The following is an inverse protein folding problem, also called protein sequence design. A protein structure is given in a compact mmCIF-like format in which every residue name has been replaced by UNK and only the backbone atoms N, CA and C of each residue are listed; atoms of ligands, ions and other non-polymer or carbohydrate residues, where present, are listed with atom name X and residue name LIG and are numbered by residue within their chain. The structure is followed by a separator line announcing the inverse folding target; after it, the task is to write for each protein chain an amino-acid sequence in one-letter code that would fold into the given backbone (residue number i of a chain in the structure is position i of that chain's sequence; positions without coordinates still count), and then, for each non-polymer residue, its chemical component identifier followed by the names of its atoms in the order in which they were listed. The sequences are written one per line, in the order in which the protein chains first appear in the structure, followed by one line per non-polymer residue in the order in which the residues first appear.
data_IF_914596494021
#
_entry.id   IF_914596494021
#
_cell.length_a   1.000
_cell.length_b   1.000
_cell.length_c   1.000
_cell.angle_alpha   90.00
_cell.angle_beta   90.00
_cell.angle_gamma   90.00
#
_symmetry.space_group_name_H-M   'P 1'
#
loop_
_entity.id
_entity.type
_entity.pdbx_description
1 polymer ?
#
# COMPACT_ATOMS: atom_id res chain seq x y z
N UNK A 1 7.03 -20.36 4.11
CA UNK A 1 7.33 -21.87 4.52
C UNK A 1 6.04 -22.39 4.73
N UNK A 2 5.95 -23.36 3.59
CA UNK A 2 4.84 -24.70 3.88
C UNK A 2 6.04 -25.98 4.66
N UNK A 3 5.78 -25.75 5.97
CA UNK A 3 6.22 -27.15 6.45
C UNK A 3 5.63 -28.41 5.64
N UNK A 4 6.54 -28.76 4.74
CA UNK A 4 6.19 -30.44 4.43
C UNK A 4 5.88 -31.05 5.66
N UNK A 5 4.92 -31.30 5.90
CA UNK A 5 5.21 -32.84 6.48
C UNK A 5 5.40 -34.15 5.85
N UNK A 6 6.35 -34.16 6.78
CA UNK A 6 6.95 -35.22 6.30
C UNK A 6 7.54 -36.68 6.88
N UNK A 7 6.65 -36.34 7.95
CA UNK A 7 6.40 -38.10 8.75
C UNK A 7 5.96 -39.09 8.26
N UNK A 8 6.45 -40.17 8.17
CA UNK A 8 5.93 -40.84 7.64
C UNK A 8 6.39 -41.30 6.51
N UNK A 9 7.08 -40.47 5.98
CA UNK A 9 8.02 -40.09 4.37
C UNK A 9 9.22 -41.52 5.06
N UNK A 10 9.61 -42.39 4.74
CA UNK A 10 10.69 -42.99 4.72
C UNK A 10 11.16 -43.70 3.37
N UNK A 11 12.61 -42.94 2.85
CA UNK A 11 13.01 -43.90 1.75
C UNK A 11 14.33 -44.29 2.13
N UNK A 12 14.40 -46.06 1.84
CA UNK A 12 15.17 -46.84 1.98
C UNK A 12 16.35 -46.76 1.22
N UNK A 13 17.14 -46.13 1.08
CA UNK A 13 18.54 -45.99 0.31
C UNK A 13 18.52 -47.38 -0.17
N UNK A 14 18.56 -48.32 -1.80
CA UNK A 14 18.66 -49.59 -2.25
C UNK A 14 20.55 -49.29 -2.49
N UNK A 15 21.44 -49.70 -2.14
CA UNK A 15 22.61 -49.84 -1.94
C UNK A 15 23.53 -49.03 -3.13
N UNK A 16 22.93 -47.98 -3.85
CA UNK A 16 23.82 -47.38 -5.01
C UNK A 16 23.12 -45.69 -4.75
N UNK A 17 24.35 -45.33 -4.51
CA UNK A 17 23.95 -43.54 -4.28
C UNK A 17 23.03 -43.40 -5.11
N UNK A 18 21.45 -42.84 -4.71
CA UNK A 18 20.56 -42.03 -5.82
C UNK A 18 20.85 -40.75 -6.35
N UNK A 19 20.58 -39.96 -7.09
CA UNK A 19 20.65 -38.78 -7.40
C UNK A 19 19.22 -37.95 -6.77
N UNK A 20 19.50 -36.90 -6.63
CA UNK A 20 18.71 -36.03 -6.01
C UNK A 20 17.27 -36.31 -6.70
N UNK A 21 17.35 -36.13 -8.01
CA UNK A 21 15.83 -36.63 -8.99
C UNK A 21 15.53 -38.01 -8.64
N UNK A 22 16.26 -39.13 -8.86
CA UNK A 22 15.86 -40.61 -8.34
C UNK A 22 15.49 -40.87 -7.03
N UNK A 23 15.64 -39.96 -5.61
CA UNK A 23 15.29 -40.05 -4.40
C UNK A 23 14.23 -39.57 -4.13
N UNK A 24 13.82 -38.44 -5.06
CA UNK A 24 12.68 -37.95 -4.82
C UNK A 24 11.63 -38.18 -5.63
N UNK A 25 12.09 -38.35 -6.93
CA UNK A 25 11.15 -38.96 -8.55
C UNK A 25 9.48 -39.92 -7.41
N UNK A 26 9.53 -40.46 -6.66
CA UNK A 26 8.52 -41.35 -6.04
C UNK A 26 7.32 -40.01 -5.38
N UNK A 27 7.64 -38.84 -4.77
CA UNK A 27 7.35 -37.61 -3.79
C UNK A 27 6.99 -36.75 -5.40
N UNK A 28 7.54 -36.49 -6.13
CA UNK A 28 7.18 -35.91 -7.41
C UNK A 28 6.54 -36.24 -8.04
N UNK A 29 6.13 -37.64 -8.47
CA UNK A 29 5.01 -38.66 -9.44
C UNK A 29 3.82 -38.36 -8.40
N UNK A 30 3.99 -38.49 -7.45
CA UNK A 30 2.71 -38.48 -6.34
C UNK A 30 2.14 -37.01 -5.61
N UNK A 31 2.79 -35.72 -5.97
CA UNK A 31 2.34 -34.98 -5.92
C UNK A 31 1.12 -34.40 -6.48
N UNK A 32 0.00 -33.24 -5.77
CA UNK A 32 0.00 -32.94 -6.62
C UNK A 32 -1.04 -31.45 -6.44
N UNK A 33 -0.47 -30.52 -7.53
CA UNK A 33 -0.71 -29.10 -7.56
C UNK A 33 -2.32 -28.60 -6.77
N UNK A 34 -2.95 -28.22 -6.46
CA UNK A 34 -4.32 -27.76 -6.48
C UNK A 34 -4.95 -26.92 -7.32
N UNK A 35 -6.17 -27.53 -7.59
CA UNK A 35 -6.77 -27.33 -8.79
C UNK A 35 -6.99 -25.34 -8.91
N UNK A 36 -7.47 -24.97 -7.49
CA UNK A 36 -7.43 -23.51 -7.64
C UNK A 36 -6.25 -22.96 -6.57
N UNK A 37 -5.29 -22.24 -8.14
CA UNK A 37 -4.37 -21.70 -7.63
C UNK A 37 -4.60 -20.33 -7.58
N UNK A 38 -5.46 -19.38 -7.45
CA UNK A 38 -5.96 -18.22 -7.66
C UNK A 38 -5.24 -17.30 -6.70
N UNK A 39 -5.50 -17.81 -5.50
CA UNK A 39 -4.76 -17.02 -4.21
C UNK A 39 -2.73 -17.01 -4.21
N UNK A 40 -2.12 -16.39 -3.51
CA UNK A 40 -0.57 -17.10 -3.47
C UNK A 40 -0.60 -17.80 -2.41
N UNK A 41 -0.85 -17.96 -1.61
CA UNK A 41 -1.01 -19.41 -0.57
C UNK A 41 -1.44 -20.46 -1.52
N UNK A 42 -2.46 -20.51 -2.33
CA UNK A 42 -2.89 -21.53 -2.88
C UNK A 42 -1.43 -22.19 -4.11
N UNK A 43 -1.30 -21.14 -4.77
CA UNK A 43 -0.10 -21.28 -5.16
C UNK A 43 1.30 -21.92 -4.77
N UNK A 44 1.68 -20.98 -3.79
CA UNK A 44 2.71 -21.22 -3.17
C UNK A 44 2.56 -22.44 -2.46
N UNK A 45 1.46 -23.25 -2.02
CA UNK A 45 1.39 -24.70 -1.95
C UNK A 45 1.45 -25.51 -2.88
N UNK A 46 1.43 -25.34 -3.97
CA UNK A 46 1.31 -26.27 -5.11
C UNK A 46 2.63 -26.23 -5.58
N UNK A 47 3.60 -25.23 -5.32
CA UNK A 47 5.00 -25.94 -5.50
C UNK A 47 5.56 -26.41 -4.85
N UNK A 48 5.86 -27.69 -5.26
CA UNK A 48 7.03 -28.80 -5.03
C UNK A 48 7.91 -28.36 -5.11
N UNK A 49 9.42 -27.99 -4.12
CA UNK A 49 10.42 -27.80 -4.12
C UNK A 49 11.45 -29.08 -2.82
N UNK A 50 12.28 -29.40 -4.05
CA UNK A 50 13.53 -30.11 -3.68
C UNK A 50 14.40 -29.20 -3.02
N UNK A 51 15.76 -30.34 -2.32
CA UNK A 51 16.62 -29.56 -2.29
C UNK A 51 17.79 -30.74 -1.69
N UNK A 52 18.99 -30.12 -2.39
CA UNK A 52 20.86 -30.78 -2.05
C UNK A 52 21.43 -29.68 -1.39
N UNK A 53 21.89 -30.50 -0.24
CA UNK A 53 22.45 -29.81 1.07
C UNK A 53 24.02 -30.03 1.22
N UNK A 54 24.51 -29.25 1.21
CA UNK A 54 26.19 -29.60 2.01
C UNK A 54 26.31 -28.89 3.08
N UNK A 55 26.69 -29.70 4.57
CA UNK A 55 27.00 -29.55 5.51
C UNK A 55 28.73 -28.98 5.76
N UNK A 56 29.09 -27.73 5.98
CA UNK A 56 30.32 -27.63 6.40
C UNK A 56 30.98 -27.16 7.90
N UNK A 57 31.58 -27.55 8.55
CA UNK A 57 32.07 -26.81 10.14
C UNK A 57 32.78 -25.52 9.59
N UNK A 58 32.50 -24.45 10.66
CA UNK A 58 33.34 -23.98 10.51
C UNK A 58 34.07 -23.49 11.70
N UNK A 59 35.23 -22.47 11.40
CA UNK A 59 36.40 -22.43 12.65
C UNK A 59 35.85 -22.48 14.12
N UNK A 60 34.70 -21.94 14.27
CA UNK A 60 33.85 -22.12 15.66
C UNK A 60 33.68 -23.14 15.89
N UNK A 61 33.49 -24.37 15.26
CA UNK A 61 32.54 -25.75 15.14
C UNK A 61 31.14 -25.20 15.21
N UNK A 62 30.63 -24.09 14.35
CA UNK A 62 29.16 -24.18 14.09
C UNK A 62 28.96 -24.80 12.52
N UNK A 63 28.07 -25.31 12.76
CA UNK A 63 27.84 -26.66 11.46
C UNK A 63 26.96 -25.33 10.57
N UNK A 64 27.32 -25.20 9.36
CA UNK A 64 26.58 -24.44 8.21
C UNK A 64 26.56 -25.53 7.10
N UNK A 65 24.88 -25.07 7.17
CA UNK A 65 23.84 -25.95 6.14
C UNK A 65 23.53 -25.03 4.83
N UNK A 66 24.11 -25.61 3.69
CA UNK A 66 23.75 -24.44 2.47
C UNK A 66 22.79 -25.52 1.63
N UNK A 67 21.91 -25.38 1.03
CA UNK A 67 20.83 -25.71 -0.02
C UNK A 67 20.49 -24.74 -0.96
N UNK A 68 20.63 -25.93 -1.92
CA UNK A 68 20.12 -25.34 -3.41
C UNK A 68 18.53 -26.11 -3.93
N UNK A 69 17.48 -24.81 -4.05
CA UNK A 69 16.48 -25.15 -3.95
C UNK A 69 16.01 -25.25 -5.68
N UNK A 70 15.07 -26.71 -5.62
CA UNK A 70 15.29 -26.98 -6.93
C UNK A 70 13.27 -27.34 -7.12
N UNK A 71 12.34 -26.30 -8.15
CA UNK A 71 11.22 -26.26 -8.30
C UNK A 71 11.06 -27.94 -9.08
N UNK A 72 9.77 -28.55 -8.81
CA UNK A 72 9.29 -29.94 -9.52
C UNK A 72 8.43 -29.83 -10.35
N UNK A 73 7.36 -28.96 -9.81
CA UNK A 73 6.19 -28.22 -10.57
C UNK A 73 6.81 -27.75 -12.31
N UNK A 74 6.36 -28.15 -13.03
CA UNK A 74 6.14 -27.00 -14.42
C UNK A 74 5.14 -25.89 -14.54
N UNK A 75 5.69 -24.81 -15.02
CA UNK A 75 4.52 -23.68 -14.75
C UNK A 75 4.08 -23.36 -15.95
N UNK A 76 2.62 -23.36 -16.31
CA UNK A 76 2.17 -22.86 -17.30
C UNK A 76 2.07 -21.03 -16.67
N UNK A 77 2.72 -20.36 -18.27
CA UNK A 77 2.22 -18.53 -17.85
C UNK A 77 1.01 -18.50 -18.85
N UNK A 78 -0.07 -17.88 -18.63
CA UNK A 78 -0.89 -17.47 -19.49
C UNK A 78 -0.77 -15.52 -19.69
N UNK A 79 -0.58 -15.48 -21.17
CA UNK A 79 -1.13 -13.66 -21.18
C UNK A 79 -2.20 -13.81 -22.10
N UNK A 80 -2.81 -12.58 -21.91
CA UNK A 80 -3.88 -11.99 -22.15
C UNK A 80 -3.59 -11.40 -23.37
N UNK A 81 -4.88 -11.14 -24.07
CA UNK A 81 -4.64 -10.15 -25.41
C UNK A 81 -4.70 -8.84 -24.74
N UNK A 82 -4.38 -7.79 -25.41
CA UNK A 82 -4.52 -6.58 -24.85
C UNK A 82 -3.94 -5.61 -23.61
N UNK A 83 -2.97 -6.77 -23.36
CA UNK A 83 -2.04 -6.44 -21.93
C UNK A 83 -1.44 -5.16 -21.93
N UNK A 84 -1.55 -4.18 -20.76
CA UNK A 84 -0.60 -2.48 -20.84
C UNK A 84 0.23 -3.14 -19.51
N UNK A 85 0.92 -2.91 -19.90
CA UNK A 85 2.78 -2.92 -18.79
C UNK A 85 3.18 -1.29 -18.77
N UNK A 86 2.63 -0.65 -17.47
CA UNK A 86 2.98 0.85 -16.95
C UNK A 86 4.55 0.59 -16.53
N UNK A 87 5.30 0.87 -17.14
CA UNK A 87 6.89 0.79 -17.05
C UNK A 87 7.04 2.47 -15.99
N UNK A 88 7.31 2.32 -14.97
CA UNK A 88 7.43 3.80 -14.29
C UNK A 88 8.82 4.53 -13.96
N UNK A 89 8.52 5.64 -14.62
CA UNK A 89 9.75 6.66 -14.74
C UNK A 89 10.81 6.49 -13.48
N UNK A 90 9.79 6.20 -12.00
CA UNK A 90 11.02 6.46 -11.10
C UNK A 90 11.00 4.43 -10.68
N UNK A 91 12.23 4.01 -11.22
CA UNK A 91 12.64 2.44 -11.04
C UNK A 91 12.50 2.22 -9.92
N UNK A 92 12.58 2.41 -8.94
CA UNK A 92 11.92 1.80 -7.30
C UNK A 92 10.49 2.02 -6.99
N UNK A 93 9.72 2.13 -8.15
CA UNK A 93 8.29 1.75 -8.04
C UNK A 93 8.40 0.52 -8.57
N UNK A 94 7.89 -0.55 -8.65
CA UNK A 94 7.72 -1.79 -9.30
C UNK A 94 6.69 -1.48 -10.70
N UNK A 95 6.85 -1.96 -11.80
CA UNK A 95 6.15 -1.70 -12.84
C UNK A 95 4.98 -2.50 -12.50
N UNK A 96 3.92 -2.42 -13.26
CA UNK A 96 2.70 -2.92 -13.35
C UNK A 96 1.64 -3.10 -14.16
N UNK A 97 1.10 -4.46 -14.43
CA UNK A 97 0.59 -4.73 -16.05
C UNK A 97 -0.95 -4.64 -15.58
N UNK A 98 -1.62 -3.95 -16.69
CA UNK A 98 -3.25 -4.00 -17.11
C UNK A 98 -3.48 -5.10 -17.81
N UNK A 99 -4.54 -6.27 -17.42
CA UNK A 99 -4.80 -7.51 -18.39
C UNK A 99 -6.52 -6.90 -18.89
N UNK A 100 -6.78 -7.61 -19.58
CA UNK A 100 -8.21 -7.61 -19.17
C UNK A 100 -8.73 -8.58 -18.18
N UNK A 101 -10.33 -8.30 -17.91
CA UNK A 101 -10.90 -8.60 -16.70
C UNK A 101 -10.70 -10.53 -17.51
N UNK A 102 -10.57 -11.19 -16.61
CA UNK A 102 -10.46 -12.61 -17.39
C UNK A 102 -11.36 -13.45 -15.80
N UNK A 103 -11.92 -14.21 -16.24
CA UNK A 103 -12.55 -14.81 -14.99
C UNK A 103 -12.53 -16.94 -15.81
N UNK A 104 -12.16 -17.59 -14.68
CA UNK A 104 -11.87 -19.21 -15.43
C UNK A 104 -12.86 -19.91 -15.01
N UNK A 105 -13.46 -20.87 -16.00
CA UNK A 105 -14.69 -21.34 -15.64
C UNK A 105 -14.86 -22.68 -15.31
N UNK A 106 -13.77 -23.39 -15.47
CA UNK A 106 -12.97 -24.74 -15.16
C UNK A 106 -12.32 -25.01 -13.92
N UNK A 107 -12.16 -26.23 -13.49
CA UNK A 107 -11.11 -26.13 -12.21
C UNK A 107 -9.89 -25.52 -12.20
N UNK A 108 -9.31 -25.66 -13.07
CA UNK A 108 -7.98 -24.91 -13.07
C UNK A 108 -8.35 -23.30 -12.68
N UNK A 109 -8.09 -22.65 -11.52
CA UNK A 109 -7.68 -21.14 -11.48
C UNK A 109 -6.66 -21.03 -11.02
N UNK A 110 -5.72 -19.77 -12.44
CA UNK A 110 -4.80 -20.10 -12.24
C UNK A 110 -4.57 -18.23 -11.23
N UNK A 111 -3.25 -18.22 -10.72
CA UNK A 111 -3.03 -17.18 -9.99
C UNK A 111 -2.74 -16.11 -10.82
N UNK A 112 -3.20 -14.96 -11.08
CA UNK A 112 -2.88 -13.27 -11.93
C UNK A 112 -1.72 -13.28 -10.53
N UNK A 113 -0.70 -12.24 -11.80
CA UNK A 113 0.51 -11.40 -11.05
C UNK A 113 0.58 -10.10 -11.71
N UNK A 114 0.94 -9.31 -10.76
CA UNK A 114 1.24 -7.70 -11.25
C UNK A 114 2.36 -7.68 -12.46
N UNK A 115 2.71 -8.52 -13.23
CA UNK A 115 3.24 -8.29 -14.86
C UNK A 115 1.91 -9.00 -16.00
N UNK A 116 1.20 -8.65 -15.32
CA UNK A 116 -0.34 -8.97 -16.13
C UNK A 116 -0.58 -10.44 -16.68
N UNK A 117 0.58 -11.53 -16.53
CA UNK A 117 0.06 -12.74 -16.52
C UNK A 117 -0.45 -13.10 -15.83
N UNK A 118 -0.98 -14.69 -15.89
CA UNK A 118 -1.67 -15.64 -15.03
C UNK A 118 -0.82 -17.23 -14.62
N UNK A 119 -0.55 -17.38 -13.74
CA UNK A 119 0.43 -18.74 -13.58
C UNK A 119 -0.05 -19.42 -12.77
N UNK A 120 -0.10 -21.01 -13.60
CA UNK A 120 -0.51 -22.14 -12.88
C UNK A 120 0.63 -23.40 -12.70
N UNK A 121 0.32 -23.59 -12.45
CA UNK A 121 1.40 -24.81 -11.58
C UNK A 121 0.72 -26.29 -11.89
N UNK A 122 1.69 -27.30 -12.81
CA UNK A 122 1.15 -28.11 -12.93
C UNK A 122 2.35 -29.55 -12.63
N UNK A 123 2.04 -30.63 -12.56
CA UNK A 123 2.83 -31.89 -12.12
C UNK A 123 2.92 -32.11 -13.74
N UNK A 124 3.81 -32.47 -14.31
CA UNK A 124 4.24 -32.93 -15.47
C UNK A 124 4.54 -34.11 -15.85
N UNK A 125 4.73 -35.53 -14.59
CA UNK A 125 4.03 -36.95 -14.81
C UNK A 125 2.66 -37.12 -14.83
N UNK A 126 1.66 -36.26 -14.87
CA UNK A 126 0.16 -36.19 -14.61
C UNK A 126 -0.48 -35.33 -15.91
N UNK A 127 -1.72 -35.87 -16.36
CA UNK A 127 -2.15 -34.99 -17.57
C UNK A 127 -2.59 -34.08 -17.08
N UNK A 128 -2.14 -32.54 -16.99
CA UNK A 128 -2.33 -31.34 -16.65
C UNK A 128 -3.95 -30.96 -16.70
N UNK A 129 -4.50 -30.37 -16.18
CA UNK A 129 -6.29 -29.84 -16.44
C UNK A 129 -6.18 -29.14 -17.11
N UNK A 130 -7.41 -28.67 -17.97
CA UNK A 130 -7.46 -27.87 -18.86
C UNK A 130 -8.06 -26.36 -18.08
N UNK A 131 -7.35 -25.53 -18.55
CA UNK A 131 -7.63 -24.18 -18.05
C UNK A 131 -8.45 -23.24 -18.96
N UNK A 132 -9.87 -23.13 -18.18
CA UNK A 132 -10.68 -22.50 -19.56
C UNK A 132 -11.11 -20.94 -18.67
N UNK A 133 -11.47 -20.44 -19.46
CA UNK A 133 -11.91 -18.97 -19.13
C UNK A 133 -12.46 -18.28 -20.72
N UNK A 134 -13.21 -17.17 -19.74
CA UNK A 134 -13.79 -15.72 -20.77
C UNK A 134 -12.51 -14.47 -20.47
N UNK A 135 -12.99 -13.88 -21.13
CA UNK A 135 -12.51 -11.71 -21.24
C UNK A 135 -13.32 -11.70 -21.83
N UNK A 136 -12.45 -10.17 -22.14
CA UNK A 136 -13.84 -9.15 -22.62
C UNK A 136 -14.87 -9.36 -22.35
N UNK A 137 -15.14 -8.77 -21.31
CA UNK A 137 -16.56 -8.90 -20.58
C UNK A 137 -17.43 -9.82 -20.90
N UNK A 138 -17.16 -11.02 -20.94
CA UNK A 138 -17.10 -12.58 -21.15
C UNK A 138 -17.93 -12.91 -22.92
N UNK A 139 -17.56 -11.90 -23.55
CA UNK A 139 -17.68 -11.88 -24.99
C UNK A 139 -16.90 -12.94 -26.17
N UNK A 140 -15.18 -13.47 -25.48
CA UNK A 140 -14.46 -14.21 -25.85
C UNK A 140 -14.48 -15.31 -24.89
N UNK A 141 -13.85 -16.12 -25.48
CA UNK A 141 -13.69 -18.02 -24.81
C UNK A 141 -12.24 -18.37 -25.17
N UNK A 142 -11.56 -19.01 -24.38
CA UNK A 142 -10.33 -19.59 -24.45
C UNK A 142 -10.40 -21.23 -23.66
N UNK A 143 -9.46 -21.90 -24.18
CA UNK A 143 -9.51 -23.19 -23.90
C UNK A 143 -7.76 -23.32 -23.68
N UNK A 144 -7.02 -23.56 -22.75
CA UNK A 144 -5.21 -23.92 -22.74
C UNK A 144 -5.08 -25.33 -22.14
N UNK A 145 -4.93 -26.47 -22.61
CA UNK A 145 -4.58 -27.65 -22.31
C UNK A 145 -2.60 -27.43 -22.16
N UNK A 146 -2.44 -27.16 -20.79
CA UNK A 146 -0.91 -27.52 -20.75
C UNK A 146 -0.26 -29.19 -21.29
N UNK A 147 0.91 -28.62 -22.01
CA UNK A 147 1.56 -30.17 -22.71
C UNK A 147 2.71 -29.38 -23.29
N UNK A 148 3.56 -30.65 -23.11
CA UNK A 148 5.13 -30.18 -23.69
C UNK A 148 5.82 -29.63 -22.37
N UNK A 149 5.33 -29.70 -20.88
CA UNK A 149 6.42 -29.58 -20.03
C UNK A 149 7.25 -30.00 -19.23
N UNK A 150 8.27 -29.57 -18.40
CA UNK A 150 9.13 -30.50 -17.65
C UNK A 150 9.55 -29.59 -16.60
N UNK A 151 10.11 -31.04 -15.74
CA UNK A 151 10.35 -30.28 -14.30
C UNK A 151 10.84 -29.29 -13.96
N UNK A 152 10.41 -27.93 -13.64
CA UNK A 152 11.69 -27.10 -13.25
C UNK A 152 11.61 -25.86 -14.53
N UNK A 153 10.45 -26.24 -15.32
CA UNK A 153 10.47 -25.76 -16.55
C UNK A 153 9.00 -24.86 -16.67
N UNK A 154 9.25 -23.69 -17.89
CA UNK A 154 7.38 -22.77 -17.91
C UNK A 154 7.20 -23.04 -19.67
N UNK A 155 6.46 -22.99 -19.94
CA UNK A 155 5.31 -22.69 -21.25
C UNK A 155 4.95 -21.63 -20.99
N UNK A 156 5.02 -20.36 -22.20
CA UNK A 156 4.09 -19.83 -22.41
C UNK A 156 2.64 -19.78 -23.24
N UNK A 157 1.44 -19.15 -22.76
CA UNK A 157 0.34 -19.71 -23.41
C UNK A 157 0.15 -18.16 -23.94
N UNK A 158 -0.18 -18.04 -25.32
CA UNK A 158 -0.96 -16.63 -25.79
C UNK A 158 -2.27 -17.10 -26.52
N UNK A 159 -3.30 -15.97 -25.46
CA UNK A 159 -4.61 -15.95 -25.44
C UNK A 159 -4.91 -15.29 -27.09
N UNK A 160 -5.50 -15.72 -28.09
CA UNK A 160 -5.70 -15.16 -29.48
C UNK A 160 -4.32 -13.69 -29.52
N UNK A 161 -3.18 -14.80 -29.96
CA UNK A 161 -1.65 -13.88 -30.06
C UNK A 161 -1.50 -12.99 -29.00
N UNK A 162 -1.71 -13.33 -28.48
CA UNK A 162 -1.51 -11.68 -27.03
C UNK A 162 -0.04 -11.32 -27.41
N UNK A 163 -0.07 -9.84 -26.60
CA UNK A 163 0.66 -8.98 -27.18
C UNK A 163 0.82 -8.30 -25.99
N UNK A 164 1.82 -7.83 -25.29
CA UNK A 164 2.06 -6.57 -24.15
C UNK A 164 2.43 -5.42 -24.40
N UNK A 165 1.76 -4.27 -24.73
CA UNK A 165 2.21 -3.08 -25.06
C UNK A 165 2.19 -2.26 -23.58
N UNK A 166 4.20 -2.00 -24.01
CA UNK A 166 4.65 -1.20 -22.85
C UNK A 166 4.34 -0.05 -23.00
N UNK A 167 3.96 0.84 -21.83
CA UNK A 167 4.20 2.33 -21.74
C UNK A 167 4.95 2.94 -20.61
N UNK A 168 5.66 4.32 -21.14
CA UNK A 168 6.55 4.51 -19.70
C UNK A 168 5.43 5.53 -19.13
N UNK A 169 5.48 5.84 -17.91
CA UNK A 169 4.37 6.62 -17.05
C UNK A 169 5.17 7.26 -15.71
N UNK A 170 5.10 8.10 -15.79
CA UNK A 170 5.33 9.40 -14.81
C UNK A 170 3.82 9.51 -13.46
N UNK A 171 4.38 8.88 -12.09
CA UNK A 171 3.58 8.74 -11.62
C UNK A 171 2.86 10.33 -11.52
N UNK A 172 1.53 10.69 -10.93
CA UNK A 172 0.88 11.99 -10.92
C UNK A 172 -0.27 11.84 -9.66
N UNK A 173 -1.08 12.65 -9.44
CA UNK A 173 -2.12 13.13 -8.65
C UNK A 173 -3.35 12.52 -9.18
N UNK A 174 -3.77 11.70 -8.27
CA UNK A 174 -5.25 10.64 -8.80
C UNK A 174 -4.45 9.26 -9.33
N UNK A 175 -3.68 8.94 -9.19
CA UNK A 175 -3.33 7.63 -9.44
C UNK A 175 -3.73 6.66 -8.44
N UNK A 176 -3.88 5.73 -8.42
CA UNK A 176 -4.28 4.68 -7.26
C UNK A 176 -3.60 4.15 -6.91
N UNK A 177 -3.00 3.46 -5.51
CA UNK A 177 -2.68 3.16 -4.88
C UNK A 177 -3.11 1.79 -3.72
N UNK A 178 -2.71 0.37 -4.65
CA UNK A 178 -3.60 -0.97 -4.22
C UNK A 178 -3.11 -1.01 -2.74
N UNK A 179 -3.41 -2.36 -2.39
CA UNK A 179 -3.32 -2.23 -0.95
C UNK A 179 -2.10 -3.18 -1.04
N UNK A 180 -1.69 -3.88 -1.94
CA UNK A 180 -0.11 -4.36 -1.79
C UNK A 180 0.81 -3.62 -2.14
N UNK A 181 0.27 -2.01 -2.12
CA UNK A 181 1.97 -1.39 -2.27
C UNK A 181 1.58 -0.96 -3.88
N UNK A 182 1.22 -1.34 -4.91
CA UNK A 182 1.27 -1.51 -6.24
C UNK A 182 0.49 0.06 -6.42
N UNK A 183 1.25 0.24 -8.09
CA UNK A 183 0.42 1.72 -8.36
C UNK A 183 0.07 1.34 -9.37
N UNK A 184 -1.07 1.91 -9.70
CA UNK A 184 -1.98 2.42 -11.27
C UNK A 184 -1.99 3.24 -11.71
N UNK A 185 -1.92 3.91 -12.75
CA UNK A 185 -2.43 5.35 -13.47
C UNK A 185 -3.44 5.33 -13.28
N UNK A 186 -3.76 6.65 -13.19
CA UNK A 186 -5.16 6.93 -12.79
C UNK A 186 -6.24 7.17 -14.33
N UNK A 187 -6.95 6.94 -14.82
CA UNK A 187 -7.76 6.94 -15.69
C UNK A 187 -8.06 5.74 -15.92
N UNK A 188 -7.33 4.51 -15.39
CA UNK A 188 -7.33 2.78 -16.10
C UNK A 188 -9.07 2.41 -16.00
N UNK A 189 -9.29 1.45 -16.78
CA UNK A 189 -10.68 0.79 -16.04
C UNK A 189 -9.75 -0.27 -15.43
N UNK A 190 -10.52 -0.02 -14.24
CA UNK A 190 -10.28 -0.91 -13.43
C UNK A 190 -11.22 -2.50 -13.23
N UNK A 191 -10.83 -3.77 -13.34
CA UNK A 191 -11.38 -4.55 -12.74
C UNK A 191 -12.02 -4.61 -11.23
N UNK A 192 -13.34 -4.90 -11.21
CA UNK A 192 -13.49 -5.22 -9.60
C UNK A 192 -12.82 -5.50 -8.77
N UNK A 193 -11.63 -6.61 -9.02
CA UNK A 193 -10.88 -6.91 -8.33
C UNK A 193 -10.16 -5.77 -7.65
N UNK A 194 -9.17 -5.32 -8.75
CA UNK A 194 -8.58 -3.84 -8.65
C UNK A 194 -9.08 -2.62 -7.61
N UNK A 195 -10.56 -2.51 -8.03
CA UNK A 195 -11.49 -1.22 -7.22
C UNK A 195 -11.58 -1.47 -5.88
N UNK A 196 -11.39 -3.75 -5.44
CA UNK A 196 -11.23 -3.66 -3.83
C UNK A 196 -10.10 -3.38 -3.68
N UNK A 197 -8.90 -3.58 -4.84
CA UNK A 197 -7.89 -3.65 -3.93
C UNK A 197 -7.52 -1.83 -3.61
N UNK A 198 -7.87 -1.29 -3.98
CA UNK A 198 -7.39 0.10 -3.69
C UNK A 198 -7.46 0.65 -2.93
N UNK A 199 -6.68 1.14 -1.73
CA UNK A 199 -6.57 1.21 -0.46
C UNK A 199 -6.17 3.23 -0.33
N UNK A 200 -5.63 3.82 -1.67
CA UNK A 200 -5.34 4.63 -1.17
C UNK A 200 -5.73 6.00 -3.05
N UNK A 201 -5.90 6.81 -2.86
CA UNK A 201 -5.68 7.92 -4.24
C UNK A 201 -4.43 8.72 -3.71
N UNK A 202 -3.38 8.69 -4.74
CA UNK A 202 -2.21 9.55 -4.63
C UNK A 202 -2.38 11.17 -4.71
N UNK A 203 -2.19 11.88 -3.95
CA UNK A 203 -2.68 13.88 -3.91
C UNK A 203 -1.16 14.63 -4.05
N UNK A 204 -0.42 13.92 -4.03
CA UNK A 204 1.08 14.59 -4.22
C UNK A 204 2.50 13.92 -4.56
N UNK A 205 3.17 14.44 -5.48
CA UNK A 205 4.63 13.52 -5.64
C UNK A 205 5.42 14.54 -5.90
N UNK A 206 6.71 14.82 -5.41
CA UNK A 206 7.88 15.29 -6.16
C UNK A 206 7.71 15.38 -7.09
N UNK A 207 7.89 15.04 -7.90
CA UNK A 207 7.86 15.39 -9.79
C UNK A 207 6.75 16.36 -9.96
N UNK A 208 5.71 16.58 -9.90
CA UNK A 208 4.50 17.01 -9.48
C UNK A 208 4.84 18.83 -9.36
N UNK A 209 5.21 18.96 -8.27
CA UNK A 209 5.32 20.56 -7.61
C UNK A 209 6.57 20.35 -7.81
N UNK A 210 7.63 20.01 -8.55
CA UNK A 210 8.72 20.66 -8.81
C UNK A 210 9.64 20.17 -10.13
N UNK A 211 8.98 20.68 -11.13
CA UNK A 211 9.99 20.84 -12.38
C UNK A 211 11.13 21.32 -12.50
N UNK A 212 11.46 21.98 -11.09
CA UNK A 212 12.85 22.55 -10.63
C UNK A 212 13.32 22.23 -9.71
N UNK A 213 13.08 21.47 -9.07
CA UNK A 213 13.79 20.44 -8.15
C UNK A 213 13.29 21.21 -6.68
N UNK A 214 12.78 21.50 -6.26
CA UNK A 214 12.54 22.47 -5.29
C UNK A 214 12.35 21.60 -3.83
N UNK A 215 11.31 20.85 -3.87
CA UNK A 215 11.05 19.95 -3.05
C UNK A 215 11.02 18.79 -2.85
N UNK A 216 12.44 18.14 -2.46
CA UNK A 216 13.02 16.76 -2.28
C UNK A 216 12.72 16.49 -0.53
N UNK A 217 12.57 14.87 -0.62
CA UNK A 217 11.95 14.39 0.46
C UNK A 217 13.38 14.42 1.49
N UNK A 218 14.58 14.89 0.96
CA UNK A 218 16.26 16.09 1.60
C UNK A 218 15.50 16.93 2.27
N UNK A 219 14.39 18.24 1.40
CA UNK A 219 14.11 19.33 1.72
C UNK A 219 13.59 19.25 3.04
N UNK A 220 14.10 20.24 3.72
CA UNK A 220 13.87 20.74 5.27
C UNK A 220 12.13 20.83 5.91
N UNK A 221 11.52 20.56 4.63
CA UNK A 221 9.88 20.93 4.99
C UNK A 221 9.29 19.29 4.97
N UNK A 222 10.22 18.60 4.88
CA UNK A 222 9.61 17.36 4.87
C UNK A 222 9.71 16.46 6.20
N UNK A 223 8.73 15.90 7.18
CA UNK A 223 8.79 15.41 8.78
C UNK A 223 10.09 14.21 8.58
N UNK A 224 10.88 15.16 9.19
CA UNK A 224 12.21 14.15 9.68
C UNK A 224 12.13 12.54 10.02
N UNK A 225 11.42 12.36 11.61
CA UNK A 225 10.68 11.51 11.79
C UNK A 225 9.99 10.51 10.83
N UNK A 226 9.43 10.59 9.92
CA UNK A 226 9.21 10.08 9.06
C UNK A 226 9.89 9.18 7.70
N UNK A 227 10.66 10.50 7.53
CA UNK A 227 11.85 9.62 6.70
C UNK A 227 13.15 8.80 7.39
N UNK A 228 13.25 9.00 8.28
CA UNK A 228 14.24 8.28 9.29
C UNK A 228 13.56 7.15 9.75
N UNK A 229 12.46 6.51 10.13
CA UNK A 229 11.78 5.64 10.39
C UNK A 229 11.07 4.94 8.82
N UNK A 230 10.55 5.24 7.62
CA UNK A 230 10.60 4.80 6.49
C UNK A 230 11.38 5.43 5.34
N UNK A 231 12.40 5.06 4.93
CA UNK A 231 13.21 5.81 4.66
C UNK A 231 13.12 5.60 3.03
N UNK A 232 12.19 4.65 2.80
CA UNK A 232 11.66 4.61 1.68
C UNK A 232 10.17 4.61 0.91
N UNK A 233 9.38 5.42 1.72
CA UNK A 233 8.08 5.65 1.57
C UNK A 233 8.44 7.67 1.05
N UNK A 234 9.20 8.16 -0.25
CA UNK A 234 9.76 8.71 -0.31
C UNK A 234 9.01 9.11 -2.24
N UNK A 235 8.31 8.31 -2.13
CA UNK A 235 7.71 8.54 -3.65
C UNK A 235 6.21 9.40 -3.59
N UNK A 236 5.75 9.54 -2.39
CA UNK A 236 4.68 10.41 -2.53
C UNK A 236 3.40 10.67 -1.23
N UNK A 237 2.59 11.48 -1.29
CA UNK A 237 1.67 11.31 -0.23
C UNK A 237 -0.08 10.54 -0.90
N UNK A 238 -0.71 10.29 -0.09
CA UNK A 238 -1.69 9.05 -0.59
C UNK A 238 -3.07 9.22 0.19
N UNK A 239 -4.24 9.68 0.01
CA UNK A 239 -5.05 9.90 0.92
C UNK A 239 -5.98 8.68 0.59
N UNK A 240 -6.66 8.00 2.04
CA UNK A 240 -7.25 6.81 2.30
C UNK A 240 -8.96 7.28 0.92
N UNK A 241 -9.21 6.06 0.76
CA UNK A 241 -10.96 5.87 -0.14
C UNK A 241 -11.42 6.07 0.84
N UNK A 242 -11.90 6.15 1.99
CA UNK A 242 -12.82 6.34 2.89
C UNK A 242 -12.57 7.62 3.66
N UNK A 243 -13.86 7.88 4.60
CA UNK A 243 -13.26 8.72 5.64
C UNK A 243 -13.29 7.91 7.21
N UNK A 244 -12.20 8.29 8.06
CA UNK A 244 -13.00 7.75 9.32
C UNK A 244 -13.83 8.07 10.37
N UNK A 245 -14.67 7.59 11.01
CA UNK A 245 -16.12 7.13 10.87
C UNK A 245 -16.36 8.06 11.91
N UNK A 246 -17.04 8.97 11.49
CA UNK A 246 -18.36 10.17 12.50
C UNK A 246 -17.22 11.40 12.11
N UNK A 247 -18.02 12.55 12.36
CA UNK A 247 -17.87 13.90 12.82
C UNK A 247 -17.34 13.92 14.80
N UNK A 248 -16.11 14.21 14.69
CA UNK A 248 -15.74 14.49 16.10
C UNK A 248 -15.42 16.08 16.43
N UNK A 249 -15.36 16.21 17.38
CA UNK A 249 -14.72 17.53 18.17
C UNK A 249 -13.07 17.02 18.44
N UNK A 250 -12.35 17.82 18.30
CA UNK A 250 -11.07 17.82 18.26
C UNK A 250 -10.26 17.53 19.94
N UNK A 251 -10.59 18.19 20.67
CA UNK A 251 -11.10 17.97 21.92
C UNK A 251 -12.41 18.25 22.96
N UNK A 252 -12.81 17.68 24.05
CA UNK A 252 -13.94 17.90 24.44
C UNK A 252 -13.54 19.09 25.83
N UNK A 253 -12.18 18.73 26.19
CA UNK A 253 -12.13 19.70 27.73
C UNK A 253 -10.62 20.00 26.50
N UNK A 254 -10.52 21.19 26.71
CA UNK A 254 -9.12 22.05 25.70
C UNK A 254 -8.33 21.77 26.46
N UNK A 255 -6.90 21.55 26.50
CA UNK A 255 -5.71 21.31 26.53
C UNK A 255 -4.36 21.60 25.85
N UNK A 256 -3.56 21.73 26.25
CA UNK A 256 -2.14 21.98 24.93
C UNK A 256 -1.61 20.80 24.93
N UNK A 257 -1.34 20.21 23.79
CA UNK A 257 -0.51 18.96 23.51
C UNK A 257 0.64 19.52 23.13
N UNK A 258 0.53 20.49 22.69
CA UNK A 258 1.96 21.19 22.49
C UNK A 258 2.90 21.41 23.71
N UNK A 259 2.04 21.77 24.85
CA UNK A 259 2.74 21.72 26.19
C UNK A 259 3.54 19.99 26.64
N UNK A 260 2.14 19.35 26.26
CA UNK A 260 3.01 18.20 26.99
C UNK A 260 4.18 17.79 25.95
N UNK A 261 4.15 17.75 24.42
CA UNK A 261 5.37 17.73 23.39
C UNK A 261 6.74 18.49 23.91
N UNK A 262 6.91 19.55 24.59
CA UNK A 262 7.75 20.19 25.33
C UNK A 262 8.15 20.29 26.63
N UNK A 263 7.16 19.45 27.52
CA UNK A 263 7.27 19.06 28.81
C UNK A 263 8.36 17.74 28.97
N UNK A 264 8.65 17.10 30.00
CA UNK A 264 9.26 16.13 29.97
C UNK A 264 8.54 14.33 30.20
N UNK A 265 7.15 14.70 30.17
CA UNK A 265 6.07 13.20 29.71
C UNK A 265 6.08 13.06 28.41
N UNK A 266 6.73 13.68 27.28
CA UNK A 266 7.08 13.54 25.65
C UNK A 266 8.54 13.37 26.35
N UNK A 267 9.10 11.74 26.12
CA UNK A 267 10.35 11.24 25.93
C UNK A 267 10.65 10.30 24.69
N UNK A 268 10.54 10.98 23.24
CA UNK A 268 10.90 9.94 22.96
C UNK A 268 12.34 9.76 22.41
N UNK A 269 13.14 8.89 21.82
CA UNK A 269 14.98 9.08 21.84
C UNK A 269 15.00 9.84 20.78
N UNK A 270 14.38 10.72 19.83
CA UNK A 270 14.42 11.42 19.07
C UNK A 270 13.75 12.78 19.59
N UNK A 271 13.57 13.49 20.35
CA UNK A 271 12.63 14.17 20.66
C UNK A 271 13.48 15.83 20.17
N UNK A 272 14.45 15.90 19.92
CA UNK A 272 14.92 16.97 19.66
C UNK A 272 14.87 16.73 17.94
N UNK A 273 14.50 15.99 17.31
CA UNK A 273 14.00 15.86 16.02
C UNK A 273 12.60 16.42 15.43
N UNK A 274 11.72 16.35 16.55
CA UNK A 274 10.55 16.56 16.15
C UNK A 274 9.77 17.69 16.31
N UNK A 275 9.29 18.38 15.09
CA UNK A 275 9.08 19.81 15.45
C UNK A 275 7.24 19.77 16.36
N UNK A 276 7.80 21.29 17.05
CA UNK A 276 6.24 21.09 17.49
C UNK A 276 5.12 20.89 16.66
N UNK A 277 4.17 20.67 17.45
CA UNK A 277 2.76 20.11 16.62
C UNK A 277 1.83 22.01 16.75
N UNK A 278 2.59 23.12 17.46
CA UNK A 278 1.74 24.07 17.34
C UNK A 278 2.53 25.01 16.19
N UNK A 279 1.13 25.41 15.11
CA UNK A 279 2.45 25.94 13.84
C UNK A 279 1.02 27.18 13.76
N UNK A 280 1.48 28.45 13.07
CA UNK A 280 1.13 29.56 12.93
C UNK A 280 1.30 30.06 11.67
N UNK A 281 0.21 31.45 11.19
CA UNK A 281 0.34 31.84 9.92
C UNK A 281 1.41 33.00 10.09
N UNK A 282 2.26 32.58 10.84
CA UNK A 282 3.80 34.14 11.22
C UNK A 282 4.58 33.35 10.41
N UNK A 283 5.51 34.69 9.44
CA UNK A 283 6.88 34.01 9.25
C UNK A 283 7.76 32.51 9.28
N UNK A 284 7.47 32.66 10.62
CA UNK A 284 7.92 31.19 11.41
C UNK A 284 7.59 30.11 11.05
N UNK A 285 6.75 30.57 10.89
CA UNK A 285 5.61 28.98 10.92
C UNK A 285 5.38 27.52 10.22
N UNK A 286 5.81 26.69 11.20
CA UNK A 286 5.80 25.62 10.65
C UNK A 286 3.86 25.10 9.78
N UNK A 287 3.33 25.69 9.36
CA UNK A 287 2.17 25.83 8.97
C UNK A 287 2.28 25.44 7.11
N UNK A 288 3.43 26.00 6.82
CA UNK A 288 3.78 25.64 5.39
C UNK A 288 4.78 24.05 5.40
N UNK A 289 4.82 23.10 6.33
CA UNK A 289 5.13 21.67 6.88
C UNK A 289 4.50 20.47 6.79
N UNK A 290 5.26 19.88 5.90
CA UNK A 290 4.56 18.06 6.05
C UNK A 290 5.02 17.27 7.08
N UNK A 291 4.24 17.86 8.17
CA UNK A 291 4.16 17.28 9.58
C UNK A 291 3.61 16.39 10.14
N UNK A 292 2.27 15.69 9.31
CA UNK A 292 1.15 14.63 9.50
C UNK A 292 2.03 13.93 10.69
N UNK A 293 2.62 13.04 10.00
CA UNK A 293 3.40 11.52 10.32
C UNK A 293 3.95 11.92 11.74
N UNK A 294 4.87 12.87 12.32
CA UNK A 294 5.47 12.62 13.58
C UNK A 294 4.06 13.75 14.30
N UNK A 295 3.42 14.27 13.82
CA UNK A 295 2.55 14.89 14.91
C UNK A 295 1.46 14.03 15.50
N UNK A 296 1.14 13.02 14.34
CA UNK A 296 0.29 12.01 14.99
C UNK A 296 0.79 10.89 15.67
N UNK A 297 1.98 10.79 15.84
CA UNK A 297 2.93 9.94 17.11
C UNK A 297 2.80 11.04 18.38
N UNK A 298 2.78 12.17 18.24
CA UNK A 298 2.79 13.38 19.45
C UNK A 298 1.25 12.94 20.01
N UNK A 299 0.32 13.15 18.96
CA UNK A 299 -1.18 12.92 19.48
C UNK A 299 -1.65 11.44 20.34
N UNK A 300 -0.76 10.60 19.77
CA UNK A 300 -0.69 8.98 20.38
C UNK A 300 -0.09 9.20 21.64
N UNK A 301 0.84 9.87 21.95
CA UNK A 301 1.83 9.56 23.14
C UNK A 301 0.85 10.40 24.21
N UNK A 302 0.62 12.05 23.54
CA UNK A 302 -0.49 12.98 24.29
C UNK A 302 -1.79 12.11 25.07
N UNK A 303 -2.59 11.24 23.84
CA UNK A 303 -3.72 10.05 24.30
C UNK A 303 -3.29 9.29 25.60
N UNK A 304 -2.40 8.76 24.79
CA UNK A 304 -1.32 7.63 26.05
C UNK A 304 -1.30 8.05 27.47
N UNK A 305 -0.81 9.54 27.57
CA UNK A 305 -0.28 10.31 28.72
C UNK A 305 -1.96 10.44 29.48
N UNK A 306 -2.60 11.15 28.78
CA UNK A 306 -3.79 11.67 29.70
C UNK A 306 -4.76 10.33 30.02
N UNK A 307 -4.81 9.18 29.18
CA UNK A 307 -5.82 7.76 29.37
C UNK A 307 -4.66 7.35 31.13
N UNK A 308 -3.37 7.41 31.02
CA UNK A 308 -3.00 7.16 32.39
C UNK A 308 -3.15 7.74 33.46
N UNK A 309 -3.18 9.28 33.33
CA UNK A 309 -3.38 10.36 34.14
C UNK A 309 -5.36 10.85 34.59
N UNK A 310 -5.80 9.95 34.21
CA UNK A 310 -7.49 10.31 33.93
C UNK A 310 -8.12 11.19 33.48
N UNK A 311 -7.11 11.51 32.34
CA UNK A 311 -8.24 13.19 31.63
C UNK A 311 -8.35 13.12 30.55
N UNK A 312 -9.08 11.95 30.36
CA UNK A 312 -10.11 11.17 29.35
C UNK A 312 -10.75 11.94 28.59
N UNK A 313 -11.54 13.09 29.42
CA UNK A 313 -11.79 14.13 28.01
C UNK A 313 -11.19 15.82 27.81
N UNK A 314 -9.79 15.35 27.80
CA UNK A 314 -9.40 16.09 26.65
C UNK A 314 -8.39 15.18 26.10
N UNK A 315 -8.25 13.93 25.46
CA UNK A 315 -8.28 13.17 24.22
C UNK A 315 -8.67 14.21 23.05
N UNK A 316 -7.45 13.54 21.88
CA UNK A 316 -7.78 13.80 20.79
C UNK A 316 -8.11 13.08 20.04
N UNK A 317 -9.93 13.26 19.75
CA UNK A 317 -10.78 12.30 19.00
C UNK A 317 -10.47 12.22 17.91
N UNK A 318 -9.47 13.12 16.70
CA UNK A 318 -9.41 12.51 15.73
C UNK A 318 -8.13 11.29 15.63
N UNK A 319 -7.63 10.93 16.72
CA UNK A 319 -6.41 10.34 16.86
C UNK A 319 -6.76 9.12 17.16
N UNK A 320 -8.16 9.11 18.14
CA UNK A 320 -8.50 7.81 18.52
C UNK A 320 -9.56 7.28 17.43
N UNK A 321 -10.11 8.05 16.83
CA UNK A 321 -11.02 7.70 15.61
C UNK A 321 -10.10 7.20 14.26
N UNK A 322 -8.68 7.50 14.02
CA UNK A 322 -7.92 7.07 13.28
C UNK A 322 -7.33 6.09 13.98
N UNK A 323 -7.28 5.71 15.13
CA UNK A 323 -6.83 4.08 15.58
C UNK A 323 -8.11 2.87 14.60
N UNK A 324 -9.08 3.54 14.91
CA UNK A 324 -10.39 2.59 14.66
C UNK A 324 -10.82 2.61 13.35
N UNK A 325 -10.19 3.43 12.40
CA UNK A 325 -9.63 3.30 11.03
C UNK A 325 -9.13 2.50 10.96
N UNK A 326 -7.66 2.55 11.60
CA UNK A 326 -6.42 1.40 10.81
C UNK A 326 -7.02 0.41 11.28
N UNK A 327 -7.59 0.12 12.36
CA UNK A 327 -8.04 -1.38 12.46
C UNK A 327 -8.71 -2.23 11.47
N UNK A 328 -9.76 -1.30 10.49
CA UNK A 328 -10.93 -1.89 9.75
C UNK A 328 -10.25 -1.67 8.05
N UNK A 329 -9.18 -0.51 8.08
CA UNK A 329 -8.45 -0.29 6.90
C UNK A 329 -6.94 -0.35 6.59
N UNK A 330 -6.83 -1.61 6.46
CA UNK A 330 -5.24 -2.00 6.62
C UNK A 330 -4.89 -0.79 5.15
N UNK A 331 -3.33 -0.16 5.54
CA UNK A 331 -2.84 0.72 4.73
C UNK A 331 -2.04 -0.22 3.52
N UNK A 332 -1.66 0.61 2.99
CA UNK A 332 -1.11 -0.26 1.57
C UNK A 332 0.28 -0.18 2.23
N UNK A 333 0.51 -2.00 1.44
CA UNK A 333 2.00 -2.42 1.65
C UNK A 333 3.24 -1.76 1.71
N UNK A 334 4.07 -1.13 1.85
CA UNK A 334 5.55 -0.35 1.90
C UNK A 334 5.02 0.95 2.12
N UNK A 335 4.32 1.41 3.18
CA UNK A 335 3.74 2.86 2.89
C UNK A 335 4.25 2.90 4.71
N UNK A 336 3.98 4.08 5.13
CA UNK A 336 4.16 4.01 6.33
C UNK A 336 2.76 4.42 7.27
N UNK A 337 2.55 3.35 6.77
CA UNK A 337 0.65 3.19 7.50
C UNK A 337 0.28 4.65 7.48
N UNK A 338 -1.40 4.65 8.09
CA UNK A 338 -2.21 5.32 8.01
C UNK A 338 -1.81 6.69 9.13
N UNK A 339 -1.94 7.93 8.91
CA UNK A 339 -1.28 8.86 9.84
C UNK A 339 -2.45 10.30 9.85
N UNK A 340 -2.65 10.65 10.70
CA UNK A 340 -3.54 12.39 10.90
C UNK A 340 -2.84 13.19 9.60
N UNK A 341 -3.31 13.86 8.53
CA UNK A 341 -2.14 15.16 7.40
C UNK A 341 -2.35 16.19 8.98
N UNK A 342 -1.26 16.76 8.67
CA UNK A 342 -0.86 18.19 9.05
C UNK A 342 -1.85 19.38 8.03
N UNK A 343 -2.20 20.41 8.78
CA UNK A 343 -1.98 21.64 8.01
C UNK A 343 -2.27 21.75 6.60
N UNK A 344 -0.94 21.37 6.43
CA UNK A 344 0.00 21.44 5.05
C UNK A 344 -0.73 20.43 4.08
N UNK A 345 -0.71 19.38 4.38
CA UNK A 345 -0.94 17.90 3.72
C UNK A 345 -2.27 18.12 3.60
N UNK A 346 -3.26 18.48 4.65
CA UNK A 346 -4.86 18.84 3.95
C UNK A 346 -5.07 19.64 2.83
N UNK A 347 -4.37 20.87 2.75
CA UNK A 347 -4.18 21.61 1.95
C UNK A 347 -4.05 21.28 0.57
N UNK A 348 -2.48 20.70 0.59
CA UNK A 348 -1.88 19.91 -0.58
C UNK A 348 -3.22 19.03 -1.65
N UNK A 349 -3.72 18.23 -0.24
CA UNK A 349 -5.01 17.35 -0.96
C UNK A 349 -5.87 18.22 -0.99
N UNK A 350 -6.34 19.21 -1.00
CA UNK A 350 -7.16 20.09 -1.80
C UNK A 350 -6.92 21.28 -3.07
N UNK A 351 -6.13 21.78 -2.50
CA UNK A 351 -5.06 22.16 -4.00
C UNK A 351 -3.70 21.74 -3.78
N UNK A 352 -2.34 22.42 -4.59
CA UNK A 352 -1.31 21.73 -5.01
C UNK A 352 -0.38 22.48 -4.06
N UNK A 353 0.68 21.89 -3.78
CA UNK A 353 2.11 22.89 -2.98
C UNK A 353 2.31 23.73 -3.37
N UNK A 354 1.88 25.08 -2.40
CA UNK A 354 2.52 26.28 -2.57
C UNK A 354 3.50 26.77 -1.07
N UNK A 355 4.12 27.64 -1.50
CA UNK A 355 5.09 27.86 -0.43
C UNK A 355 4.18 28.98 0.85
N UNK A 356 3.27 29.19 0.56
CA UNK A 356 2.63 29.68 1.61
C UNK A 356 0.84 29.58 1.79
N UNK A 357 0.48 28.39 2.54
CA UNK A 357 -0.92 28.01 2.52
C UNK A 357 -1.76 29.62 2.94
N UNK A 358 -1.55 30.20 4.20
CA UNK A 358 -2.10 31.13 4.55
C UNK A 358 -2.75 32.27 4.08
N UNK A 359 -2.45 32.25 2.85
CA UNK A 359 -3.31 33.05 1.62
C UNK A 359 -3.42 32.46 0.22
N UNK A 360 -3.49 31.19 0.47
CA UNK A 360 -3.57 29.87 -0.72
C UNK A 360 -5.03 29.88 -0.35
N UNK A 361 -6.10 30.22 -1.41
CA UNK A 361 -7.74 29.75 -1.36
C UNK A 361 -8.59 29.89 -2.46
N UNK A 362 -9.36 29.36 -2.79
CA UNK A 362 -10.62 29.23 -3.58
C UNK A 362 -10.17 28.73 -4.90
N UNK A 363 -9.20 27.67 -4.63
CA UNK A 363 -8.64 26.68 -5.97
C UNK A 363 -8.80 25.33 -5.19
N UNK A 364 -9.48 24.51 -5.86
CA UNK A 364 -9.13 22.83 -5.53
C UNK A 364 -9.22 22.05 -6.61
N UNK A 365 -7.87 22.31 -7.57
CA UNK A 365 -7.40 21.74 -8.71
C UNK A 365 -6.60 20.56 -8.17
N UNK A 366 -5.93 19.86 -6.71
CA UNK A 366 -5.69 18.66 -7.07
C UNK A 366 -7.16 18.30 -5.82
N UNK A 367 -8.00 18.39 -5.42
CA UNK A 367 -9.35 17.45 -5.13
C UNK A 367 -9.85 16.99 -6.37
N UNK A 368 -10.16 17.52 -7.00
CA UNK A 368 -11.01 17.78 -8.35
C UNK A 368 -10.43 16.60 -9.15
N UNK A 369 -9.54 16.29 -9.42
CA UNK A 369 -8.30 15.20 -9.83
C UNK A 369 -8.73 14.23 -8.69
N UNK A 370 -8.29 14.07 -7.23
CA UNK A 370 -8.30 13.16 -6.49
C UNK A 370 -10.00 12.24 -6.61
N UNK A 371 -10.50 13.48 -6.44
CA UNK A 371 -12.47 12.87 -6.13
C UNK A 371 -12.75 12.20 -7.28
N UNK A 372 -12.23 12.22 -9.16
CA UNK A 372 -12.81 11.44 -9.91
C UNK A 372 -12.52 10.25 -9.92
N UNK A 373 -10.95 9.50 -9.06
CA UNK A 373 -10.58 8.40 -8.50
C UNK A 373 -11.14 7.77 -7.63
N UNK A 374 -11.33 8.90 -6.33
CA UNK A 374 -12.47 8.15 -5.38
C UNK A 374 -13.66 7.84 -5.77
N UNK A 375 -14.40 8.59 -6.59
CA UNK A 375 -15.23 7.97 -7.23
C UNK A 375 -15.60 6.83 -7.91
N UNK A 376 -14.45 6.52 -8.97
CA UNK A 376 -14.27 5.67 -9.88
C UNK A 376 -14.51 4.28 -8.68
N UNK A 377 -13.81 4.44 -7.62
CA UNK A 377 -13.65 3.05 -6.72
C UNK A 377 -14.52 3.26 -6.03
N UNK A 378 -15.88 3.95 -5.88
CA UNK A 378 -16.81 4.06 -4.68
C UNK A 378 -16.76 4.30 -3.04
N UNK A 379 -15.42 5.22 -3.24
CA UNK A 379 -14.72 5.79 -1.81
C UNK A 379 -15.71 6.88 -1.49
N UNK A 380 -15.52 7.38 -0.25
CA UNK A 380 -16.61 8.34 0.64
C UNK A 380 -15.55 9.70 -0.53
N UNK A 381 -16.55 10.50 -0.95
CA UNK A 381 -16.66 12.16 -1.38
C UNK A 381 -15.82 13.09 -0.56
N UNK A 382 -14.65 13.60 -0.70
CA UNK A 382 -14.18 14.51 0.13
C UNK A 382 -14.82 15.72 0.53
N UNK A 383 -15.72 16.42 -0.94
CA UNK A 383 -16.04 17.22 -1.03
C UNK A 383 -18.33 16.91 -2.19
N UNK A 384 -18.73 16.53 -1.47
CA UNK A 384 -19.78 16.29 -1.87
C UNK A 384 -20.93 17.70 -1.93
N UNK A 385 -21.00 17.82 -3.46
CA UNK A 385 -21.78 19.06 -3.86
C UNK A 385 -23.01 19.59 -2.88
N UNK A 386 -23.11 18.99 -2.31
CA UNK A 386 -24.46 19.45 -1.49
C UNK A 386 -24.01 19.84 0.39
N UNK A 387 -23.04 19.26 0.66
CA UNK A 387 -21.81 19.13 2.35
C UNK A 387 -20.95 19.16 1.87
N UNK A 388 -20.03 19.86 1.50
CA UNK A 388 -18.73 20.78 1.82
C UNK A 388 -18.27 20.08 2.90
N UNK A 389 -17.50 19.29 2.86
CA UNK A 389 -16.66 19.03 3.98
C UNK A 389 -15.45 19.47 4.76
N UNK A 390 -15.29 19.62 5.99
CA UNK A 390 -14.35 20.21 6.71
C UNK A 390 -13.17 19.19 7.50
N UNK A 391 -12.39 19.28 7.37
CA UNK A 391 -11.59 18.38 8.10
C UNK A 391 -10.16 18.61 9.11
N UNK A 392 -10.31 17.97 10.13
CA UNK A 392 -9.79 18.24 11.12
C UNK A 392 -8.02 17.74 10.59
N UNK A 393 -7.06 18.82 11.37
CA UNK A 393 -5.46 18.47 10.67
C UNK A 393 -4.79 18.10 11.98
N UNK A 394 -3.66 17.23 12.18
CA UNK A 394 -2.74 17.27 13.28
C UNK A 394 -2.30 18.51 14.17
N UNK A 395 -2.80 19.37 13.17
CA UNK A 395 -2.05 20.71 13.84
C UNK A 395 -2.75 21.43 15.16
N UNK A 396 -2.05 22.14 15.87
CA UNK A 396 -2.87 22.82 17.18
C UNK A 396 -2.50 24.20 16.43
N UNK A 397 -2.98 25.12 17.49
CA UNK A 397 -3.11 26.57 17.10
C UNK A 397 -1.89 27.00 18.21
N UNK A 398 -0.86 28.10 18.13
CA UNK A 398 0.18 28.27 18.96
C UNK A 398 0.02 29.66 20.00
N UNK A 399 -1.37 30.26 19.92
CA UNK A 399 -1.78 30.99 21.00
C UNK A 399 -3.36 30.97 21.32
N UNK A 400 -3.70 30.15 20.73
CA UNK A 400 -4.98 29.44 21.13
C UNK A 400 -5.76 28.39 21.64
N UNK A 401 -5.78 28.25 23.16
CA UNK A 401 -6.16 26.76 23.79
C UNK A 401 -7.43 26.09 23.22
N UNK A 402 -8.20 27.14 22.85
CA UNK A 402 -8.95 26.29 21.83
C UNK A 402 -9.10 26.07 20.52
N UNK A 403 -8.37 25.96 20.39
CA UNK A 403 -8.16 26.20 18.36
C UNK A 403 -7.31 25.36 18.22
N UNK A 404 -7.77 24.28 16.84
CA UNK A 404 -6.67 23.39 16.26
C UNK A 404 -7.29 23.49 14.74
N UNK A 405 -5.96 23.58 13.87
CA UNK A 405 -6.33 23.78 12.38
C UNK A 405 -7.01 22.69 11.68
N UNK A 406 -8.02 23.55 10.74
CA UNK A 406 -8.44 22.68 10.12
C UNK A 406 -8.84 22.97 8.35
N UNK A 407 -9.04 22.38 7.22
CA UNK A 407 -8.93 23.01 5.93
C UNK A 407 -10.43 22.75 5.13
N UNK A 408 -11.10 23.71 4.61
CA UNK A 408 -12.42 23.39 4.11
C UNK A 408 -12.29 23.42 2.85
N UNK A 409 -12.98 22.28 1.89
CA UNK A 409 -12.85 21.56 0.98
C UNK A 409 -13.47 21.70 0.13
N UNK A 410 -14.48 22.85 0.65
CA UNK A 410 -14.90 23.83 -0.66
C UNK A 410 -13.70 24.69 -1.30
N UNK A 411 -13.20 25.31 -0.66
CA UNK A 411 -12.43 26.21 -1.51
C UNK A 411 -10.69 26.59 -0.80
N UNK A 412 -9.81 25.26 -0.40
CA UNK A 412 -8.50 25.02 0.19
C UNK A 412 -8.85 26.28 1.38
N UNK A 413 -9.63 26.59 1.95
CA UNK A 413 -9.20 27.26 3.02
C UNK A 413 -8.81 27.20 4.26
N UNK A 414 -7.11 27.08 4.61
CA UNK A 414 -6.58 26.59 5.51
C UNK A 414 -7.22 27.40 7.13
N UNK A 415 -8.08 27.15 8.30
CA UNK A 415 -8.28 28.06 9.27
C UNK A 415 -7.80 27.34 10.34
N UNK A 416 -8.24 28.34 11.50
CA UNK A 416 -8.28 27.63 13.02
C UNK A 416 -9.80 27.30 13.27
N UNK A 417 -9.91 26.51 13.64
CA UNK A 417 -11.47 25.80 14.21
C UNK A 417 -11.20 26.11 15.37
N UNK A 418 -12.67 25.57 16.50
CA UNK A 418 -12.66 25.34 17.91
C UNK A 418 -12.95 23.90 17.65
N UNK A 419 -11.88 23.89 19.18
CA UNK A 419 -11.70 22.17 19.06
C UNK A 419 -13.05 21.12 19.76
N UNK A 420 -13.70 21.80 20.18
CA UNK A 420 -15.27 21.54 20.39
C UNK A 420 -16.17 21.25 19.27
N UNK A 421 -15.82 21.72 17.92
CA UNK A 421 -16.60 21.91 16.90
C UNK A 421 -17.00 20.00 16.04
N UNK A 422 -17.30 19.79 15.67
CA UNK A 422 -17.45 18.35 15.21
C UNK A 422 -16.94 18.27 13.65
N UNK A 423 -16.04 18.09 13.27
CA UNK A 423 -15.43 17.54 12.01
C UNK A 423 -15.08 16.74 11.53
N UNK A 424 -15.24 16.27 10.01
CA UNK A 424 -14.44 14.88 9.93
C UNK A 424 -13.06 14.78 9.74
N UNK A 425 -12.74 13.32 10.14
CA UNK A 425 -11.44 12.89 10.10
C UNK A 425 -11.06 12.10 8.42
N UNK A 426 -9.58 12.52 7.95
CA UNK A 426 -9.59 11.74 6.86
C UNK A 426 -7.86 11.30 6.75
N UNK A 427 -7.65 9.99 6.92
CA UNK A 427 -6.37 9.36 7.31
C UNK A 427 -5.38 9.74 5.80
N UNK A 428 -4.26 9.95 5.66
CA UNK A 428 -3.27 9.56 4.43
C UNK A 428 -2.00 8.73 4.80
N UNK A 429 -0.94 8.52 3.70
CA UNK A 429 -0.08 7.99 4.40
C UNK A 429 0.93 8.70 3.28
N UNK A 430 2.32 7.99 3.42
CA UNK A 430 3.60 8.02 2.39
C UNK A 430 4.07 7.05 1.79
N UNK A 431 5.02 6.65 0.48
CA UNK A 431 4.29 5.63 0.36
C UNK A 431 6.18 5.62 -1.21
#
# INVERSE_FOLDING_TARGET
SSDLDMSGKTATPTGSALTDTEFFAPLVSAWQPQDDQSTHAAYTASDLMTAEGSATTGEDNTLHLSFTMNHRMALAVIEMPNTVKYKFTDERIPDYAVSPATTFSGIAQPLRVNDGTYRYLVNHATPAPTIEGHYDEGSKEFTITPSGLSTGSYKRYKVDGAVTTVKDYTMQRGDYLLADGNLLPKGTTLTEEQKASVAAIVFWTPAETNPEGRITPASLDFDKIMVKEHPNCTHGLAVSIKDAPGNVSWQNVNDWVADFQRGTDFNPVDKDEYVNIATGFDATGNINRILGYQNTKVLWAYNGYCKTNGKTDALVNPAEVLKTFIANNPAPANSTGWFLPSVKELHMLCYKDVDNIAYTRDNTETRDIVEVSISAVGGDALSPRNNHKRFWSSSESPSNKNGAFSVYFYNAFAQLSEKDGALNVRAVCAF
#
